data_IF_739006957878
#
_entry.id   IF_739006957878
#
_cell.length_a   1.000
_cell.length_b   1.000
_cell.length_c   1.000
_cell.angle_alpha   90.00
_cell.angle_beta   90.00
_cell.angle_gamma   90.00
#
_symmetry.space_group_name_H-M   'P 1'
#
loop_
_entity.id
_entity.type
_entity.pdbx_description
1 polymer ?
#
# COMPACT_ATOMS: atom_id res chain seq x y z
N UNK A 1 56.71 9.22 -38.30
CA UNK A 1 56.07 10.15 -38.94
C UNK A 1 54.74 10.59 -38.29
N UNK A 2 54.15 10.75 -37.61
CA UNK A 2 52.77 11.32 -36.95
C UNK A 2 51.91 11.96 -37.07
N UNK A 3 50.55 10.91 -37.78
CA UNK A 3 49.45 11.09 -38.08
C UNK A 3 48.03 10.10 -37.67
N UNK A 4 47.95 9.84 -36.06
CA UNK A 4 47.00 9.16 -36.08
C UNK A 4 46.26 9.92 -34.26
N UNK A 5 46.70 11.24 -34.06
CA UNK A 5 46.52 11.95 -32.64
C UNK A 5 45.23 12.87 -32.63
N UNK A 6 45.20 13.38 -33.74
CA UNK A 6 44.11 14.22 -33.49
C UNK A 6 42.74 14.13 -34.00
N UNK A 7 42.48 12.86 -34.46
CA UNK A 7 40.80 12.59 -34.25
C UNK A 7 40.25 12.21 -33.27
N UNK A 8 40.47 12.09 -32.20
CA UNK A 8 40.03 11.41 -30.87
C UNK A 8 39.65 12.60 -29.79
N UNK A 9 39.87 13.78 -29.77
CA UNK A 9 39.89 15.20 -29.29
C UNK A 9 38.75 15.78 -29.60
N UNK A 10 38.29 15.83 -30.69
CA UNK A 10 36.75 16.09 -31.27
C UNK A 10 35.46 15.43 -30.86
N UNK A 11 35.38 14.17 -30.86
CA UNK A 11 34.62 13.76 -30.72
C UNK A 11 33.83 13.32 -29.05
N UNK A 12 35.02 13.91 -28.08
CA UNK A 12 34.40 14.14 -27.46
C UNK A 12 34.00 15.56 -26.71
N UNK A 13 34.54 16.69 -27.43
CA UNK A 13 34.10 17.59 -27.15
C UNK A 13 32.61 18.14 -27.66
N UNK A 14 31.96 17.45 -28.61
CA UNK A 14 30.73 17.40 -29.15
C UNK A 14 29.66 16.57 -28.08
N UNK A 15 30.21 15.70 -27.68
CA UNK A 15 29.39 14.95 -26.68
C UNK A 15 29.18 16.07 -25.52
N UNK A 16 29.79 16.44 -24.78
CA UNK A 16 29.47 17.66 -23.45
C UNK A 16 28.95 18.39 -24.08
N UNK A 17 29.20 19.37 -25.10
CA UNK A 17 27.95 20.52 -25.28
C UNK A 17 26.36 20.44 -25.56
N UNK A 18 26.20 19.01 -25.76
CA UNK A 18 24.70 18.31 -26.36
C UNK A 18 23.47 17.99 -25.05
N UNK A 19 23.82 18.99 -23.84
CA UNK A 19 23.40 18.12 -22.83
C UNK A 19 22.44 20.06 -22.59
N UNK A 20 21.58 20.20 -23.17
CA UNK A 20 20.68 20.95 -22.67
C UNK A 20 20.15 20.78 -21.08
N UNK A 21 20.26 21.64 -20.40
CA UNK A 21 19.83 21.23 -19.30
C UNK A 21 17.61 21.04 -19.60
N UNK A 22 17.61 19.78 -19.35
CA UNK A 22 16.35 18.94 -19.68
C UNK A 22 16.94 18.65 -18.27
N UNK A 23 16.35 19.82 -17.37
CA UNK A 23 15.42 19.66 -15.92
C UNK A 23 14.19 18.94 -16.14
N UNK A 24 13.88 17.72 -16.26
CA UNK A 24 13.00 17.27 -16.06
C UNK A 24 12.03 17.30 -14.76
N UNK A 25 11.21 18.06 -14.91
CA UNK A 25 10.24 18.65 -13.83
C UNK A 25 10.22 17.31 -13.43
N UNK A 26 10.38 16.26 -12.45
CA UNK A 26 10.08 15.29 -11.67
C UNK A 26 8.69 15.23 -11.79
N UNK A 27 7.74 14.51 -12.35
CA UNK A 27 6.39 14.41 -12.20
C UNK A 27 6.17 14.36 -10.90
N UNK A 28 5.06 15.35 -10.09
CA UNK A 28 4.38 14.85 -8.83
C UNK A 28 3.79 13.57 -9.25
N UNK A 29 4.28 12.79 -8.33
CA UNK A 29 3.24 11.67 -8.11
C UNK A 29 2.17 11.44 -7.84
N UNK A 30 1.25 11.21 -9.12
CA UNK A 30 -0.33 11.03 -8.81
C UNK A 30 -0.90 10.27 -9.55
N UNK A 31 -2.58 9.46 -8.90
CA UNK A 31 -2.76 8.67 -9.59
C UNK A 31 -4.52 9.51 -9.47
N UNK A 32 -5.31 9.20 -10.65
CA UNK A 32 -6.36 9.54 -10.73
C UNK A 32 -7.29 8.28 -10.51
N UNK A 33 -7.94 8.12 -9.48
CA UNK A 33 -8.84 7.25 -9.16
C UNK A 33 -10.33 7.42 -7.99
N UNK A 34 -11.42 6.55 -8.58
CA UNK A 34 -12.52 6.71 -7.84
C UNK A 34 -13.21 5.50 -7.32
N UNK A 35 -13.22 5.59 -5.97
CA UNK A 35 -13.62 4.28 -4.80
C UNK A 35 -15.53 3.45 -5.74
N UNK A 36 -15.11 2.56 -6.39
CA UNK A 36 -16.59 2.15 -7.30
C UNK A 36 -17.11 1.03 -6.51
N UNK A 37 -16.70 -0.27 -5.79
CA UNK A 37 -16.95 -1.06 -5.20
C UNK A 37 -16.12 -1.33 -4.00
N UNK A 38 -16.71 -2.43 -2.86
CA UNK A 38 -16.04 -3.09 -2.01
C UNK A 38 -15.43 -4.57 -2.71
N UNK A 39 -14.02 -5.49 -2.11
CA UNK A 39 -13.88 -6.40 -1.96
C UNK A 39 -14.30 -6.96 -1.12
N UNK A 40 -13.61 -8.27 -0.85
CA UNK A 40 -13.94 -8.81 0.45
C UNK A 40 -13.79 -7.43 1.71
N UNK A 41 -15.03 -7.53 2.75
CA UNK A 41 -14.82 -6.49 3.68
C UNK A 41 -16.35 -7.02 4.56
N UNK A 42 -16.37 -6.24 5.84
CA UNK A 42 -17.30 -6.85 7.14
C UNK A 42 -17.70 -5.18 7.53
N UNK A 43 -18.94 -5.08 8.11
CA UNK A 43 -18.90 -4.08 8.93
C UNK A 43 -18.65 -4.24 10.47
N UNK A 44 -17.95 -3.41 11.15
CA UNK A 44 -17.09 -2.96 11.81
C UNK A 44 -17.73 -1.91 13.09
N UNK A 45 -17.93 -2.22 13.85
CA UNK A 45 -18.06 -0.90 15.29
C UNK A 45 -16.66 -0.47 15.36
N UNK A 46 -16.65 0.83 15.53
CA UNK A 46 -15.25 1.60 16.37
C UNK A 46 -14.96 2.58 16.91
N UNK A 47 -14.08 2.75 17.84
CA UNK A 47 -13.60 3.96 18.15
C UNK A 47 -12.58 4.13 17.93
N UNK A 48 -12.36 5.07 17.51
CA UNK A 48 -10.94 6.16 17.05
C UNK A 48 -11.21 7.29 15.93
N UNK A 49 -9.83 8.07 16.25
CA UNK A 49 -10.18 9.18 15.28
C UNK A 49 -10.94 9.89 15.43
N UNK A 50 -11.36 10.20 16.95
CA UNK A 50 -12.23 10.73 17.11
C UNK A 50 -14.04 10.04 17.50
N UNK A 51 -14.18 8.91 16.54
CA UNK A 51 -15.40 8.54 16.27
C UNK A 51 -15.95 7.59 17.47
N UNK A 52 -17.41 7.81 18.14
CA UNK A 52 -17.37 6.50 19.30
C UNK A 52 -18.55 6.07 18.61
N UNK A 53 -18.09 4.55 18.36
CA UNK A 53 -19.57 3.51 18.05
C UNK A 53 -19.82 3.54 16.92
N UNK A 54 -19.36 4.27 15.85
CA UNK A 54 -19.35 4.41 14.34
C UNK A 54 -19.59 2.61 13.92
N UNK A 55 -20.28 2.70 13.40
CA UNK A 55 -20.61 1.32 11.65
C UNK A 55 -19.32 1.91 10.65
N UNK A 56 -18.74 1.28 10.01
CA UNK A 56 -18.08 1.28 9.16
C UNK A 56 -17.81 0.03 8.55
N UNK A 57 -17.57 0.13 7.06
CA UNK A 57 -17.23 -0.94 6.34
C UNK A 57 -15.14 -1.60 6.61
N UNK A 58 -15.05 -2.49 6.77
CA UNK A 58 -13.20 -2.43 7.10
C UNK A 58 -13.04 -3.82 5.77
N UNK A 59 -12.36 -3.07 5.39
CA UNK A 59 -11.57 -4.43 4.19
C UNK A 59 -11.11 -3.39 2.92
N UNK A 60 -11.08 -4.53 1.78
CA UNK A 60 -10.51 -4.07 0.50
C UNK A 60 -11.80 -3.13 -0.11
N UNK A 61 -11.02 -1.82 -0.33
CA UNK A 61 -11.70 -0.99 -1.04
C UNK A 61 -11.44 -1.30 -3.15
N UNK A 62 -12.34 -1.54 -3.55
CA UNK A 62 -12.10 -1.32 -5.21
C UNK A 62 -11.98 0.12 -5.94
N UNK A 63 -11.26 0.77 -6.23
CA UNK A 63 -10.28 1.95 -6.81
C UNK A 63 -10.63 1.95 -8.28
N UNK A 64 -11.19 2.38 -9.03
CA UNK A 64 -10.84 2.53 -10.84
C UNK A 64 -10.00 3.66 -10.86
N UNK A 65 -8.63 3.20 -11.36
CA UNK A 65 -7.73 3.98 -11.73
C UNK A 65 -7.84 4.37 -13.16
N UNK A 66 -7.74 5.39 -13.82
CA UNK A 66 -7.83 6.03 -15.14
C UNK A 66 -6.62 6.83 -15.56
N UNK A 67 -5.86 7.21 -14.67
CA UNK A 67 -4.42 7.66 -15.22
C UNK A 67 -3.53 7.94 -13.76
N UNK A 68 -2.22 8.07 -14.51
CA UNK A 68 -1.04 8.40 -13.11
C UNK A 68 -0.17 9.42 -13.57
N UNK A 69 0.73 9.89 -12.99
CA UNK A 69 2.01 10.71 -13.19
C UNK A 69 2.70 10.10 -12.40
N UNK A 70 4.63 10.27 -12.22
CA UNK A 70 5.24 9.57 -11.89
C UNK A 70 5.51 8.43 -11.04
N UNK A 71 5.29 8.05 -9.79
CA UNK A 71 4.94 6.43 -9.46
C UNK A 71 3.73 6.33 -9.53
N UNK A 72 2.60 6.97 -9.38
CA UNK A 72 1.27 6.73 -10.11
C UNK A 72 1.15 5.86 -11.50
N UNK A 73 2.72 5.69 -12.03
CA UNK A 73 2.13 4.78 -13.12
C UNK A 73 2.44 3.69 -12.73
N UNK A 74 3.13 3.08 -11.47
CA UNK A 74 3.55 1.71 -11.37
C UNK A 74 2.46 0.76 -11.01
N UNK A 75 1.44 1.49 -11.38
CA UNK A 75 -0.48 0.33 -10.83
C UNK A 75 -0.81 1.10 -12.51
N UNK A 76 -1.10 -0.32 -13.41
CA UNK A 76 -1.64 -0.11 -14.90
C UNK A 76 -3.04 0.56 -14.30
N UNK A 77 -4.28 0.99 -15.42
CA UNK A 77 -5.03 1.47 -15.20
C UNK A 77 -5.81 0.14 -15.08
N UNK A 78 -7.37 0.42 -14.56
CA UNK A 78 -8.30 -0.27 -13.42
C UNK A 78 -8.25 -0.76 -12.45
N UNK A 79 -9.07 -1.66 -11.85
CA UNK A 79 -8.89 -2.19 -10.62
C UNK A 79 -7.79 -1.94 -9.74
N UNK A 80 -7.68 -1.49 -8.67
CA UNK A 80 -6.90 -1.49 -7.21
C UNK A 80 -7.58 -1.82 -6.28
N UNK A 81 -7.13 -2.78 -5.77
CA UNK A 81 -7.72 -3.29 -4.37
C UNK A 81 -6.48 -2.33 -3.44
N UNK A 82 -7.60 -1.82 -2.68
CA UNK A 82 -6.42 -0.77 -1.68
C UNK A 82 -7.71 -0.76 0.04
N UNK A 83 -6.66 -0.95 0.90
CA UNK A 83 -7.61 -0.44 1.67
C UNK A 83 -6.98 1.23 3.08
N UNK A 84 -8.31 1.27 3.33
CA UNK A 84 -8.20 2.34 4.17
C UNK A 84 -7.45 2.74 5.44
N UNK A 85 -6.77 3.97 5.81
CA UNK A 85 -5.46 4.30 6.47
C UNK A 85 -6.22 5.11 7.58
N UNK A 86 -7.26 5.54 7.59
CA UNK A 86 -8.07 6.60 8.13
C UNK A 86 -9.50 6.35 8.56
N UNK A 87 -10.34 6.78 9.68
CA UNK A 87 -11.53 6.38 9.84
C UNK A 87 -12.10 7.68 9.66
N UNK A 88 -11.61 9.24 9.74
CA UNK A 88 -12.64 10.20 9.20
C UNK A 88 -13.21 10.98 8.02
N UNK A 89 -12.63 10.22 7.18
CA UNK A 89 -12.78 11.31 5.91
C UNK A 89 -13.69 9.86 4.79
N UNK A 90 -14.70 10.22 4.05
CA UNK A 90 -15.32 9.31 3.57
C UNK A 90 -14.64 8.99 1.73
N UNK A 91 -14.87 7.98 1.48
CA UNK A 91 -14.69 7.54 0.06
C UNK A 91 -15.04 8.28 -1.09
N UNK A 92 -14.39 8.93 -1.90
CA UNK A 92 -15.34 10.00 -2.83
C UNK A 92 -15.96 9.57 -3.53
N UNK A 93 -17.19 9.48 -4.68
CA UNK A 93 -18.05 9.23 -5.69
C UNK A 93 -17.69 9.41 -6.93
N UNK A 94 -16.42 10.55 -7.16
CA UNK A 94 -15.84 10.79 -7.77
C UNK A 94 -14.31 10.74 -8.21
N UNK A 95 -13.74 10.88 -9.53
CA UNK A 95 -12.72 10.79 -9.83
C UNK A 95 -11.80 11.88 -8.67
N UNK A 96 -11.16 11.59 -8.03
CA UNK A 96 -9.82 12.74 -8.02
C UNK A 96 -8.67 12.21 -8.02
N UNK A 97 -7.75 13.07 -8.21
CA UNK A 97 -6.33 13.15 -8.40
C UNK A 97 -5.76 13.24 -7.12
N UNK A 98 -5.08 11.97 -6.37
CA UNK A 98 -4.53 11.32 -5.26
C UNK A 98 -3.25 12.07 -5.66
N UNK A 99 -2.60 12.34 -4.26
CA UNK A 99 -0.96 12.07 -4.01
C UNK A 99 -0.41 10.96 -3.49
N UNK A 100 0.48 9.83 -4.69
CA UNK A 100 1.39 8.69 -4.07
C UNK A 100 2.44 9.16 -3.74
N UNK A 101 2.26 8.65 -2.11
CA UNK A 101 3.38 9.02 -1.44
C UNK A 101 3.85 7.99 -0.70
N UNK A 102 4.85 8.19 0.30
CA UNK A 102 5.65 6.87 1.04
C UNK A 102 4.56 7.20 2.13
N UNK A 103 4.22 5.51 2.53
CA UNK A 103 3.78 4.69 3.77
C UNK A 103 3.71 5.99 5.30
N UNK A 104 4.91 5.58 5.52
CA UNK A 104 5.20 6.55 6.99
C UNK A 104 4.78 7.93 7.10
N UNK A 105 3.96 8.34 5.30
CA UNK A 105 4.09 10.16 5.48
C UNK A 105 2.56 10.29 6.06
N UNK A 106 1.53 9.59 5.72
CA UNK A 106 -0.11 9.48 5.47
C UNK A 106 0.06 8.82 7.16
N UNK A 107 -1.23 9.18 7.58
CA UNK A 107 -2.54 9.48 7.25
C UNK A 107 -2.28 11.08 6.83
N UNK A 108 -3.16 11.64 6.25
CA UNK A 108 -3.55 13.21 5.74
C UNK A 108 -5.10 13.34 5.86
N UNK A 109 -5.28 14.37 6.28
CA UNK A 109 -4.43 15.21 7.77
C UNK A 109 -4.16 14.25 8.76
N UNK A 110 -3.36 14.99 9.11
CA UNK A 110 -2.70 14.12 10.71
C UNK A 110 -3.09 14.83 11.91
N UNK A 111 -3.83 15.72 11.56
CA UNK A 111 -4.63 16.44 12.92
C UNK A 111 -4.72 15.27 14.46
N UNK A 112 -5.74 14.12 13.85
CA UNK A 112 -5.85 13.23 15.05
C UNK A 112 -4.86 12.42 15.32
N UNK A 113 -3.80 12.62 14.65
CA UNK A 113 -2.62 11.83 14.88
C UNK A 113 -1.56 12.62 15.59
N UNK A 114 -1.71 13.83 15.33
CA UNK A 114 -0.29 14.69 15.95
C UNK A 114 0.52 14.77 15.05
N UNK A 115 0.57 14.27 13.91
CA UNK A 115 1.36 13.99 13.07
C UNK A 115 2.03 13.17 12.23
N UNK A 116 2.25 12.42 11.16
CA UNK A 116 2.06 11.39 10.52
C UNK A 116 2.25 9.87 10.84
N UNK A 117 2.18 8.73 10.35
CA UNK A 117 2.49 7.74 11.14
C UNK A 117 3.39 7.50 11.52
N UNK A 118 4.86 7.73 10.71
CA UNK A 118 6.33 7.70 10.79
C UNK A 118 6.62 6.09 10.56
N UNK A 119 7.89 5.59 10.68
CA UNK A 119 8.66 4.77 10.16
C UNK A 119 8.09 3.57 10.45
N UNK A 120 8.05 3.36 12.02
CA UNK A 120 7.92 2.39 13.03
C UNK A 120 6.62 1.86 12.60
N UNK A 121 5.95 2.68 12.59
CA UNK A 121 4.23 1.57 11.99
C UNK A 121 4.02 1.74 10.92
N UNK A 122 4.69 2.37 10.05
CA UNK A 122 4.53 1.73 8.61
C UNK A 122 5.52 0.45 8.06
N UNK A 123 6.77 0.36 8.90
CA UNK A 123 7.39 -0.93 8.81
C UNK A 123 6.38 -2.23 9.58
N UNK A 124 5.97 -2.01 10.04
CA UNK A 124 4.98 -2.79 10.79
C UNK A 124 3.66 -3.38 10.05
N UNK A 125 3.09 -1.86 9.61
CA UNK A 125 1.58 -2.13 8.26
C UNK A 125 2.64 -3.06 7.24
N UNK A 126 4.06 -2.54 6.27
CA UNK A 126 4.47 -3.31 5.29
C UNK A 126 4.40 -5.16 5.71
N UNK A 127 5.40 -4.97 7.16
CA UNK A 127 4.98 -6.73 7.46
C UNK A 127 3.99 -7.11 8.03
N UNK A 128 2.69 -6.36 8.41
CA UNK A 128 1.21 -7.14 8.62
C UNK A 128 0.65 -7.82 7.09
N UNK A 129 1.34 -6.74 6.26
CA UNK A 129 0.47 -6.95 4.68
C UNK A 129 1.34 -7.98 4.04
N UNK A 130 2.69 -8.28 3.94
CA UNK A 130 3.62 -9.31 3.48
C UNK A 130 3.99 -10.63 3.88
N UNK A 131 3.09 -10.68 5.84
CA UNK A 131 2.65 -12.03 5.99
C UNK A 131 1.31 -12.15 5.86
N UNK A 132 0.00 -11.38 5.88
CA UNK A 132 -1.39 -11.97 6.29
C UNK A 132 -2.16 -11.60 4.94
N UNK A 133 -1.75 -10.12 4.13
CA UNK A 133 -3.01 -9.73 3.14
C UNK A 133 -3.17 -10.90 1.66
N UNK A 134 -3.95 -11.35 2.17
CA UNK A 134 -4.91 -12.03 0.37
C UNK A 134 -5.42 -11.84 -0.23
N UNK A 135 -4.47 -11.96 -1.27
CA UNK A 135 -5.11 -10.85 -2.88
C UNK A 135 -6.25 -11.70 -3.46
N UNK A 136 -6.97 -12.59 -2.74
CA UNK A 136 -8.10 -13.01 -2.97
C UNK A 136 -9.44 -12.89 -2.65
N UNK A 137 -9.06 -11.44 -1.88
CA UNK A 137 -9.89 -10.33 -1.35
C UNK A 137 -9.96 -9.00 -2.05
N UNK A 138 -9.75 -9.00 -3.39
CA UNK A 138 -9.99 -8.02 -4.37
C UNK A 138 -10.59 -9.04 -5.57
N UNK A 139 -11.77 -7.92 -6.01
CA UNK A 139 -12.40 -8.37 -7.31
C UNK A 139 -13.60 -7.85 -6.82
N UNK A 140 -14.70 -8.17 -7.79
CA UNK A 140 -15.98 -7.32 -7.33
C UNK A 140 -16.68 -8.86 -7.72
N UNK A 141 -17.78 -9.09 -6.79
CA UNK A 141 -18.90 -10.14 -6.56
C UNK A 141 -19.35 -10.18 -5.30
N UNK A 142 -19.57 -11.74 -5.20
CA UNK A 142 -19.62 -12.34 -3.68
C UNK A 142 -18.42 -13.15 -2.68
N UNK A 143 -17.75 -12.50 -1.78
CA UNK A 143 -16.90 -13.28 -0.76
C UNK A 143 -17.82 -14.09 -0.12
N UNK A 144 -16.94 -15.27 0.50
CA UNK A 144 -17.47 -16.21 1.65
C UNK A 144 -17.27 -14.98 2.62
N UNK A 145 -17.46 -15.83 3.92
CA UNK A 145 -18.02 -15.06 5.25
C UNK A 145 -16.41 -15.54 6.26
N UNK A 146 -15.93 -16.44 5.46
CA UNK A 146 -14.74 -16.38 6.09
C UNK A 146 -13.75 -15.33 5.30
N UNK A 147 -13.98 -14.74 4.39
CA UNK A 147 -12.48 -13.71 3.26
C UNK A 147 -12.98 -12.23 4.19
N UNK A 148 -14.57 -11.96 4.35
CA UNK A 148 -15.31 -10.81 4.62
C UNK A 148 -14.57 -10.99 6.17
N UNK A 149 -14.58 -11.57 7.06
CA UNK A 149 -14.34 -11.64 7.96
C UNK A 149 -12.64 -11.53 9.01
N UNK A 150 -11.68 -11.86 7.17
CA UNK A 150 -10.83 -12.21 7.86
C UNK A 150 -9.82 -11.04 7.30
N UNK A 151 -10.55 -9.87 5.93
CA UNK A 151 -10.60 -9.30 5.34
C UNK A 151 -10.86 -7.68 6.52
N UNK A 152 -12.11 -7.73 6.82
CA UNK A 152 -12.04 -6.83 8.58
C UNK A 152 -11.29 -7.04 9.59
N UNK A 153 -10.83 -8.16 9.92
CA UNK A 153 -10.07 -8.14 10.73
C UNK A 153 -8.61 -7.47 10.13
N UNK A 154 -8.32 -7.73 9.41
CA UNK A 154 -6.85 -7.28 8.50
C UNK A 154 -7.40 -5.16 8.68
N UNK A 155 -8.08 -4.83 8.30
CA UNK A 155 -8.82 -3.72 8.22
C UNK A 155 -8.62 -3.02 9.79
N UNK A 156 -9.08 -3.62 10.64
CA UNK A 156 -9.04 -3.46 11.94
C UNK A 156 -7.50 -3.30 13.07
N UNK A 157 -6.18 -4.38 12.32
CA UNK A 157 -5.11 -4.67 12.58
C UNK A 157 -4.06 -3.38 12.05
N UNK A 158 -4.69 -2.65 10.48
CA UNK A 158 -4.04 -1.41 10.39
C UNK A 158 -4.49 -0.40 10.62
N UNK A 159 -5.57 -0.08 11.69
CA UNK A 159 -6.35 1.02 12.36
C UNK A 159 -5.53 1.00 13.56
N UNK A 160 -5.64 -0.40 14.08
CA UNK A 160 -4.91 -0.78 15.46
C UNK A 160 -3.23 0.07 15.60
N UNK A 161 -2.68 -0.26 14.63
CA UNK A 161 -1.18 0.51 13.93
C UNK A 161 -0.85 1.84 13.97
N UNK A 162 -1.98 2.96 13.41
CA UNK A 162 -2.23 3.84 13.19
C UNK A 162 -2.76 4.73 13.91
N UNK A 163 -3.67 4.31 14.80
CA UNK A 163 -4.27 5.17 15.86
C UNK A 163 -3.53 4.89 16.98
N UNK A 164 -3.33 3.66 17.66
CA UNK A 164 -2.31 3.68 18.77
C UNK A 164 -1.50 4.09 18.85
N UNK A 165 -0.54 4.16 20.38
CA UNK A 165 0.83 4.73 20.16
C UNK A 165 1.62 3.42 20.21
N UNK A 166 2.54 3.64 19.62
CA UNK A 166 3.70 2.78 19.14
C UNK A 166 3.52 2.39 20.34
N UNK A 167 3.80 0.81 20.45
CA UNK A 167 4.10 0.24 22.02
C UNK A 167 5.50 -0.70 22.24
N UNK A 168 5.89 -0.53 23.31
CA UNK A 168 7.21 -1.55 23.41
C UNK A 168 7.36 -2.65 23.11
N UNK A 169 6.28 -3.78 22.64
CA UNK A 169 5.93 -4.60 22.04
C UNK A 169 4.89 -4.78 21.09
N UNK A 170 4.84 -5.55 20.16
CA UNK A 170 3.37 -6.12 19.65
C UNK A 170 2.34 -6.22 19.84
N UNK A 171 3.48 -7.44 20.78
CA UNK A 171 2.09 -8.25 22.46
C UNK A 171 0.88 -7.44 23.07
N UNK A 172 1.07 -6.16 23.01
CA UNK A 172 0.40 -4.95 23.53
C UNK A 172 -0.55 -4.52 22.86
N UNK A 173 -0.82 -4.30 21.31
CA UNK A 173 -1.88 -4.35 20.45
C UNK A 173 -3.02 -4.88 20.82
N UNK A 174 -4.36 -4.43 21.00
CA UNK A 174 -5.22 -5.11 21.05
C UNK A 174 -6.52 -4.41 20.77
N UNK A 175 -7.09 -5.19 19.67
CA UNK A 175 -8.27 -4.09 18.48
C UNK A 175 -9.32 -4.06 19.74
N UNK A 176 -9.54 -4.67 20.26
CA UNK A 176 -10.50 -5.06 21.64
C UNK A 176 -10.82 -3.45 22.71
N UNK A 177 -9.38 -3.34 22.75
CA UNK A 177 -9.48 -2.34 23.97
C UNK A 177 -8.64 -0.71 23.61
N UNK A 178 -9.04 0.16 23.72
CA UNK A 178 -8.41 1.34 23.32
C UNK A 178 -6.85 1.24 24.88
N UNK A 179 -5.86 1.15 23.96
CA UNK A 179 -4.50 1.41 24.43
C UNK A 179 -3.83 2.72 25.12
N UNK A 180 -4.46 3.91 24.15
CA UNK A 180 -4.18 5.01 24.48
C UNK A 180 -4.98 6.20 24.66
N UNK A 181 -4.66 6.87 25.90
CA UNK A 181 -5.75 7.88 26.52
C UNK A 181 -5.52 9.45 25.36
N UNK A 182 -7.12 10.15 25.58
CA UNK A 182 -7.00 10.89 24.72
C UNK A 182 -7.87 10.68 23.45
N UNK A 183 -7.70 11.37 22.43
CA UNK A 183 -8.93 11.45 21.36
C UNK A 183 -8.19 10.36 20.29
N UNK A 184 -6.55 9.86 20.75
CA UNK A 184 -5.71 8.83 19.92
C UNK A 184 -6.52 7.70 20.49
N UNK A 185 -6.03 6.31 20.11
CA UNK A 185 -6.41 4.69 20.18
C UNK A 185 -7.60 4.18 19.26
N UNK A 186 -7.41 3.02 19.52
CA UNK A 186 -8.34 2.40 18.83
C UNK A 186 -9.09 1.14 19.40
N UNK A 187 -10.46 0.82 19.35
CA UNK A 187 -11.30 -0.37 19.59
C UNK A 187 -12.14 -1.27 18.56
N UNK A 188 -12.61 -1.79 18.13
CA UNK A 188 -13.44 -2.38 17.49
C UNK A 188 -14.26 -3.23 17.99
N UNK A 189 -15.52 -3.35 18.08
CA UNK A 189 -16.70 -4.57 18.05
C UNK A 189 -17.46 -5.04 16.55
N UNK A 190 -17.90 -6.46 16.73
CA UNK A 190 -18.27 -6.76 15.17
C UNK A 190 -16.88 -7.53 14.58
N UNK A 191 -15.91 -7.68 14.71
CA UNK A 191 -14.72 -8.71 14.15
C UNK A 191 -14.23 -9.59 14.65
N UNK A 192 -13.32 -10.59 14.00
CA UNK A 192 -12.72 -11.77 14.38
C UNK A 192 -11.42 -10.74 15.14
N UNK A 193 -12.07 -10.36 16.84
CA UNK A 193 -10.83 -10.22 17.32
C UNK A 193 -9.27 -11.24 17.62
N UNK A 194 -9.98 -12.15 17.80
CA UNK A 194 -8.56 -13.08 17.89
C UNK A 194 -7.69 -13.22 16.71
N UNK A 195 -8.38 -13.22 15.43
CA UNK A 195 -7.22 -13.08 14.11
C UNK A 195 -6.60 -11.85 13.85
N UNK A 196 -6.92 -10.51 14.45
CA UNK A 196 -6.66 -9.71 14.46
C UNK A 196 -5.58 -9.23 15.57
N UNK A 197 -5.90 -9.50 16.57
CA UNK A 197 -4.48 -9.89 17.93
C UNK A 197 -3.86 -10.91 17.55
N UNK A 198 -4.05 -12.12 17.05
CA UNK A 198 -2.99 -13.08 16.57
C UNK A 198 -2.17 -12.44 15.56
N UNK A 199 -2.69 -11.75 14.30
CA UNK A 199 -1.49 -11.33 13.54
C UNK A 199 -0.85 -9.78 13.86
N UNK A 200 -0.99 -9.48 14.87
CA UNK A 200 -0.73 -7.90 15.33
C UNK A 200 0.45 -8.21 16.34
N UNK A 201 0.06 -9.41 17.61
CA UNK A 201 1.29 -10.49 17.77
C UNK A 201 2.62 -11.07 17.54
N UNK A 202 2.16 -11.42 15.61
CA UNK A 202 3.02 -12.11 15.39
C UNK A 202 4.11 -11.29 14.54
N UNK A 203 3.97 -10.14 14.47
CA UNK A 203 4.76 -8.90 13.96
C UNK A 203 6.17 -8.90 14.83
N UNK A 204 7.39 -8.68 14.61
CA UNK A 204 8.58 -8.84 15.08
C UNK A 204 9.34 -8.21 14.14
N UNK A 205 9.08 -7.58 13.14
CA UNK A 205 10.58 -6.63 12.21
C UNK A 205 10.63 -7.35 11.09
N UNK A 206 11.14 -8.48 11.38
CA UNK A 206 11.70 -10.12 10.66
C UNK A 206 11.01 -10.29 9.45
N UNK A 207 9.91 -10.13 9.20
CA UNK A 207 8.94 -10.98 8.30
C UNK A 207 8.85 -10.52 6.80
N UNK A 208 8.36 -10.93 6.29
CA UNK A 208 8.06 -10.54 4.77
C UNK A 208 7.69 -8.93 4.84
N UNK A 209 8.44 -8.19 4.05
CA UNK A 209 8.06 -7.00 4.17
C UNK A 209 7.22 -6.68 2.67
N UNK A 210 5.72 -5.94 2.40
CA UNK A 210 5.24 -5.47 1.02
C UNK A 210 6.38 -4.09 0.80
N UNK A 211 6.15 -4.12 -0.63
CA UNK A 211 6.36 -2.56 -0.51
C UNK A 211 5.11 -1.65 -1.09
N UNK A 212 4.65 -0.62 -0.07
CA UNK A 212 3.62 0.18 0.15
C UNK A 212 3.24 1.23 -0.26
N UNK A 213 2.63 1.78 -0.99
CA UNK A 213 2.46 3.39 -1.28
C UNK A 213 1.03 3.98 -0.09
N UNK A 214 0.48 5.44 -0.37
CA UNK A 214 -0.17 5.98 0.41
C UNK A 214 -0.78 6.27 -0.76
N UNK A 215 -1.95 6.17 -1.32
CA UNK A 215 -2.67 7.31 -2.33
C UNK A 215 -3.48 8.09 -0.99
N UNK A 216 -3.16 9.75 -1.52
CA UNK A 216 -3.67 10.79 -0.39
C UNK A 216 -4.53 11.63 -1.06
N UNK A 217 -5.46 12.55 -0.47
CA UNK A 217 -6.28 13.48 -1.05
C UNK A 217 -6.74 14.18 0.52
N UNK A 218 -6.24 15.54 0.82
CA UNK A 218 -6.44 16.21 1.95
C UNK A 218 -8.12 16.09 1.40
N UNK A 219 -9.14 15.80 2.56
CA UNK A 219 -10.66 15.98 2.40
C UNK A 219 -11.50 14.34 1.96
N UNK A 220 -10.78 13.35 1.64
CA UNK A 220 -11.24 12.42 1.81
C UNK A 220 -10.31 11.28 2.02
N UNK A 221 -10.74 10.15 1.70
CA UNK A 221 -10.58 8.39 2.03
C UNK A 221 -9.04 8.07 1.88
N UNK A 222 -7.61 8.10 2.80
CA UNK A 222 -6.61 7.64 2.21
C UNK A 222 -6.44 6.18 2.14
N UNK A 223 -5.88 5.56 1.15
CA UNK A 223 -5.78 4.46 0.38
C UNK A 223 -4.52 3.51 0.66
N UNK A 224 -4.00 2.56 1.25
CA UNK A 224 -2.44 1.99 1.02
C UNK A 224 -2.89 0.80 -0.06
N UNK A 225 -2.28 1.02 -0.84
CA UNK A 225 -1.74 0.19 -2.03
C UNK A 225 -0.70 -0.55 -2.44
N UNK A 226 -1.09 -1.78 -2.48
CA UNK A 226 1.16 -2.60 -2.83
C UNK A 226 0.97 -2.37 -3.90
N UNK A 227 2.64 -2.23 -4.16
CA UNK A 227 3.45 -1.79 -5.68
C UNK A 227 3.27 -3.24 -6.27
N UNK A 228 3.07 -3.41 -7.55
CA UNK A 228 2.93 -4.88 -8.12
C UNK A 228 4.36 -4.87 -8.30
N UNK A 229 4.46 -6.32 -7.98
CA UNK A 229 6.01 -6.61 -8.28
C UNK A 229 6.59 -7.04 -9.29
N UNK A 230 7.95 -6.03 -10.06
CA UNK A 230 7.75 -5.80 -11.62
C UNK A 230 7.77 -7.01 -12.51
N UNK A 231 8.65 -8.08 -11.62
CA UNK A 231 9.26 -9.26 -12.42
C UNK A 231 8.92 -10.74 -12.50
N UNK A 232 8.35 -11.07 -10.91
CA UNK A 232 8.53 -12.51 -10.39
C UNK A 232 7.71 -13.00 -11.51
N UNK A 233 6.87 -13.01 -12.21
CA UNK A 233 5.63 -13.27 -13.19
C UNK A 233 6.98 -13.40 -14.06
N UNK A 234 7.40 -13.00 -14.84
CA UNK A 234 8.52 -12.81 -15.82
C UNK A 234 9.86 -13.63 -15.95
N UNK A 235 10.35 -13.92 -14.85
CA UNK A 235 11.00 -14.40 -14.39
C UNK A 235 11.01 -15.95 -13.96
N UNK A 236 9.78 -16.48 -13.78
CA UNK A 236 9.28 -17.59 -13.70
C UNK A 236 9.18 -18.39 -15.24
N UNK A 237 8.43 -17.33 -15.82
CA UNK A 237 7.94 -17.66 -17.50
C UNK A 237 9.19 -17.85 -17.98
N UNK A 238 10.50 -17.32 -17.61
CA UNK A 238 11.45 -17.33 -18.24
C UNK A 238 12.53 -18.90 -17.88
N UNK A 239 12.05 -19.19 -16.58
CA UNK A 239 12.83 -20.13 -16.09
C UNK A 239 12.21 -21.34 -16.78
N UNK A 240 10.52 -21.75 -16.70
CA UNK A 240 9.45 -22.15 -17.33
C UNK A 240 10.46 -22.59 -18.90
N UNK A 241 10.46 -21.46 -19.44
CA UNK A 241 10.67 -21.53 -20.86
C UNK A 241 11.73 -22.31 -20.88
N UNK A 242 12.96 -21.87 -20.60
CA UNK A 242 14.84 -22.70 -20.27
C UNK A 242 14.64 -24.03 -20.08
N UNK A 243 13.85 -24.46 -19.19
CA UNK A 243 13.95 -25.40 -18.89
C UNK A 243 13.20 -26.86 -19.90
N UNK A 244 12.37 -26.19 -20.65
CA UNK A 244 11.79 -27.06 -21.61
C UNK A 244 12.16 -26.90 -22.92
N UNK A 245 13.19 -25.86 -23.10
CA UNK A 245 14.57 -25.77 -24.39
C UNK A 245 15.70 -27.19 -24.10
N UNK A 246 15.65 -27.03 -22.36
CA UNK A 246 16.86 -27.92 -21.60
C UNK A 246 16.55 -29.38 -22.39
N UNK A 247 15.26 -30.22 -21.89
CA UNK A 247 14.52 -31.26 -22.27
C UNK A 247 14.52 -31.59 -23.67
N UNK A 248 14.57 -30.97 -24.47
CA UNK A 248 14.76 -31.09 -26.31
C UNK A 248 15.90 -31.55 -26.71
N UNK A 249 17.15 -31.22 -25.97
CA UNK A 249 18.34 -31.49 -26.07
C UNK A 249 18.60 -32.85 -25.86
N UNK A 250 18.37 -33.48 -24.98
CA UNK A 250 18.27 -34.86 -24.21
C UNK A 250 18.20 -36.11 -25.17
N UNK A 251 17.33 -36.01 -26.55
CA UNK A 251 16.66 -36.89 -26.67
C UNK A 251 16.82 -36.73 -28.71
N UNK A 252 18.48 -37.77 -28.46
CA UNK A 252 19.05 -38.36 -29.93
C UNK A 252 19.82 -39.19 -29.66
#
# INVERSE_FOLDING_TARGET
>A
MMKWVKTSVMFCAAVVLALPYAVDACPVSTVDIVHTDFGANDVLKIWGGGQEGLDVYGGVYMLDKTNGTGEGNIWPDGLIGALCTELTEMAPTSTLTYDVIMLENGPVPTSFLSGPMGAAKADYIRELWGRFYDPSWVGNGQFSSQQNGAAGAFAAAIWEIVYEKLPTSPLKWDVTADGTAGDRGFRCENIDASIANCWLHALDGTGPKADLRLFSYGGSQDYIAEVPEPASIALLGLGGALSMLRRRKTSR
#
